data_IF_206187499846
#
_entry.id   IF_206187499846
#
_cell.length_a   1.000
_cell.length_b   1.000
_cell.length_c   1.000
_cell.angle_alpha   90.00
_cell.angle_beta   90.00
_cell.angle_gamma   90.00
#
_symmetry.space_group_name_H-M   'P 1'
#
loop_
_entity.id
_entity.type
_entity.pdbx_description
1 polymer ?
#
# COMPACT_ATOMS: atom_id res chain seq x y z
N UNK A 1 -13.77 42.03 -15.58
CA UNK A 1 -14.26 43.28 -15.38
C UNK A 1 -15.68 42.99 -16.73
N UNK A 2 -16.46 42.18 -16.11
CA UNK A 2 -18.00 41.20 -17.10
C UNK A 2 -18.59 39.95 -16.17
N UNK A 3 -18.11 40.05 -15.08
CA UNK A 3 -19.09 38.75 -14.18
C UNK A 3 -19.69 39.24 -13.26
N UNK A 4 -19.51 40.52 -12.91
CA UNK A 4 -20.22 41.45 -11.39
C UNK A 4 -22.09 41.79 -11.82
N UNK A 5 -21.80 41.66 -13.30
CA UNK A 5 -23.60 42.84 -13.51
C UNK A 5 -24.82 41.76 -13.64
N UNK A 6 -24.56 40.35 -13.64
CA UNK A 6 -25.70 39.78 -14.05
C UNK A 6 -26.48 38.70 -12.90
N UNK A 7 -26.64 39.59 -11.78
CA UNK A 7 -27.73 38.94 -10.63
C UNK A 7 -27.57 39.67 -9.54
N UNK A 8 -27.95 41.07 -9.53
CA UNK A 8 -28.53 42.08 -8.85
C UNK A 8 -29.89 42.20 -8.65
N UNK A 9 -31.10 40.88 -9.20
CA UNK A 9 -32.15 41.18 -9.28
C UNK A 9 -32.71 40.27 -8.05
N UNK A 10 -32.74 39.67 -6.74
CA UNK A 10 -33.64 39.77 -5.67
C UNK A 10 -33.43 40.25 -4.51
N UNK A 11 -34.14 41.00 -4.40
CA UNK A 11 -34.14 41.88 -3.49
C UNK A 11 -34.43 41.51 -2.16
N UNK A 12 -34.38 42.21 -1.42
CA UNK A 12 -34.85 41.87 0.30
C UNK A 12 -35.59 41.52 1.37
N UNK A 13 -35.23 40.95 1.79
CA UNK A 13 -36.25 40.62 3.45
C UNK A 13 -34.90 40.24 4.55
N UNK A 14 -34.93 41.99 5.44
CA UNK A 14 -34.03 41.45 6.47
C UNK A 14 -35.08 40.48 7.49
N UNK A 15 -34.43 39.99 8.17
CA UNK A 15 -34.23 39.57 9.62
C UNK A 15 -33.27 39.08 10.66
N UNK A 16 -33.19 39.82 11.24
CA UNK A 16 -32.32 40.24 12.59
C UNK A 16 -32.61 39.29 13.40
N UNK A 17 -32.24 37.79 14.28
CA UNK A 17 -32.37 37.23 15.15
C UNK A 17 -31.47 35.64 15.49
N UNK A 18 -30.95 36.04 16.59
CA UNK A 18 -30.23 34.33 17.32
C UNK A 18 -29.62 33.46 16.77
N UNK A 19 -28.40 33.79 16.97
CA UNK A 19 -27.54 32.49 17.60
C UNK A 19 -27.96 31.19 17.57
N UNK A 20 -28.60 30.66 17.32
CA UNK A 20 -28.73 28.72 17.76
C UNK A 20 -28.11 28.01 17.56
N UNK A 21 -26.97 27.81 18.16
CA UNK A 21 -25.80 26.91 18.11
C UNK A 21 -26.84 25.50 17.80
N UNK A 22 -27.60 24.68 16.62
CA UNK A 22 -27.72 23.52 16.42
C UNK A 22 -26.85 22.99 15.04
N UNK A 23 -25.89 22.33 16.13
CA UNK A 23 -25.09 21.29 14.76
C UNK A 23 -26.31 20.91 14.27
N UNK A 24 -27.04 20.57 13.03
CA UNK A 24 -26.88 19.52 12.33
C UNK A 24 -26.37 19.04 11.75
N UNK A 25 -25.90 17.68 12.14
CA UNK A 25 -25.11 17.20 11.57
C UNK A 25 -25.65 16.80 10.44
N UNK A 26 -25.17 17.60 8.88
CA UNK A 26 -25.53 17.39 8.06
C UNK A 26 -25.17 15.42 7.59
N UNK A 27 -25.79 15.15 7.08
CA UNK A 27 -25.69 13.84 6.75
C UNK A 27 -24.72 13.58 5.48
N UNK A 28 -23.81 13.93 5.02
CA UNK A 28 -23.08 14.16 4.02
C UNK A 28 -22.59 12.68 3.80
N UNK A 29 -23.34 12.37 2.43
CA UNK A 29 -23.07 10.80 1.98
C UNK A 29 -22.07 10.44 2.35
N UNK A 30 -21.86 9.18 3.38
CA UNK A 30 -20.87 8.56 4.12
C UNK A 30 -20.38 7.68 3.03
N UNK A 31 -19.09 8.50 2.32
CA UNK A 31 -18.51 7.60 1.09
C UNK A 31 -17.45 6.81 2.03
N UNK A 32 -18.00 6.02 2.13
CA UNK A 32 -17.35 4.49 2.78
C UNK A 32 -16.33 4.11 1.94
N UNK A 33 -15.38 5.16 1.67
CA UNK A 33 -14.31 5.00 1.04
C UNK A 33 -13.46 5.26 1.28
N UNK A 34 -11.88 4.44 1.40
CA UNK A 34 -11.05 4.79 1.89
C UNK A 34 -9.81 4.33 1.18
N UNK A 35 -8.49 4.94 1.71
CA UNK A 35 -6.82 4.40 0.87
C UNK A 35 -6.96 2.84 1.01
N UNK A 36 -6.35 2.45 -0.01
CA UNK A 36 -5.94 1.05 0.15
C UNK A 36 -4.55 1.13 -0.26
N UNK A 37 -4.12 0.66 0.80
CA UNK A 37 -2.59 0.84 1.38
C UNK A 37 -1.83 -1.00 0.99
N UNK A 38 -1.02 -1.01 0.49
CA UNK A 38 -0.14 -2.06 -0.20
C UNK A 38 0.88 -1.86 0.95
N UNK A 39 1.35 -3.07 1.68
CA UNK A 39 2.79 -3.29 2.55
C UNK A 39 3.93 -3.73 2.41
N UNK A 40 4.79 -4.02 2.55
CA UNK A 40 5.96 -5.31 2.54
C UNK A 40 6.48 -5.39 3.49
N UNK A 41 6.39 -6.68 4.21
CA UNK A 41 6.83 -6.64 5.45
C UNK A 41 8.13 -7.97 5.40
N UNK A 42 9.31 -7.95 6.53
CA UNK A 42 9.98 -9.12 5.96
C UNK A 42 9.44 -10.50 6.73
N UNK A 43 8.25 -10.39 6.99
CA UNK A 43 7.76 -11.79 7.19
C UNK A 43 6.14 -11.87 7.34
N UNK A 44 5.64 -13.50 6.67
CA UNK A 44 4.32 -13.48 6.48
C UNK A 44 3.54 -13.30 7.88
N UNK A 45 3.89 -13.31 9.05
CA UNK A 45 3.11 -13.44 10.33
C UNK A 45 3.85 -11.65 11.17
N UNK A 46 3.64 -10.52 10.76
CA UNK A 46 4.17 -9.66 11.62
C UNK A 46 3.50 -9.23 12.34
N UNK A 47 4.20 -8.80 13.99
CA UNK A 47 3.18 -8.62 15.29
C UNK A 47 2.81 -6.94 14.51
N UNK A 48 1.43 -6.88 15.21
CA UNK A 48 0.37 -6.42 15.21
C UNK A 48 1.06 -4.43 15.26
N UNK A 49 1.62 -4.32 16.08
CA UNK A 49 2.53 -2.78 15.70
C UNK A 49 3.81 -2.57 14.94
N UNK A 50 3.71 -3.47 13.86
CA UNK A 50 4.96 -3.77 13.23
C UNK A 50 4.70 -2.38 11.84
N UNK A 51 5.32 -1.79 11.52
CA UNK A 51 5.27 -1.17 10.03
C UNK A 51 5.62 -1.94 9.03
N UNK A 52 5.32 -1.68 7.71
CA UNK A 52 5.65 -2.51 6.73
C UNK A 52 7.36 -1.70 6.07
N UNK A 53 8.02 -2.21 5.78
CA UNK A 53 9.78 -2.10 5.11
C UNK A 53 9.17 -0.63 4.15
N UNK A 54 7.95 -1.31 3.31
CA UNK A 54 7.36 -0.33 2.17
C UNK A 54 6.26 -0.64 2.28
N UNK A 55 5.36 1.03 1.73
CA UNK A 55 4.14 0.90 1.84
C UNK A 55 4.04 1.97 0.59
N UNK A 56 3.20 1.64 0.09
CA UNK A 56 2.40 2.93 -1.06
C UNK A 56 0.80 2.64 -0.91
N UNK A 57 0.19 3.72 -1.70
CA UNK A 57 -1.24 3.39 -1.76
C UNK A 57 -1.61 4.20 -2.71
N UNK A 58 -2.21 3.04 -3.44
CA UNK A 58 -2.42 3.13 -4.85
C UNK A 58 -3.39 3.48 -5.39
N UNK A 59 -4.78 4.04 -4.87
CA UNK A 59 -6.05 4.15 -5.01
C UNK A 59 -7.15 3.70 -3.62
N UNK A 60 -7.92 4.45 -3.61
CA UNK A 60 -9.41 4.88 -3.36
C UNK A 60 -10.19 3.60 -3.13
N UNK A 61 -10.72 2.66 -2.30
CA UNK A 61 -11.64 1.70 -2.55
C UNK A 61 -12.44 1.53 -1.29
N UNK A 62 -13.82 1.16 -1.27
CA UNK A 62 -14.68 0.86 -0.56
C UNK A 62 -14.50 0.24 0.42
N UNK A 63 -14.59 0.71 1.72
CA UNK A 63 -14.76 0.27 3.14
C UNK A 63 -15.36 -1.06 3.31
N UNK A 64 -15.26 -1.96 2.53
CA UNK A 64 -16.28 -3.67 2.41
C UNK A 64 -15.39 -4.59 2.28
N UNK A 65 -16.05 -5.88 2.00
CA UNK A 65 -15.13 -6.70 1.58
C UNK A 65 -14.91 -6.80 0.24
N UNK A 66 -15.92 -6.17 -0.56
CA UNK A 66 -15.52 -6.15 -2.13
C UNK A 66 -14.25 -4.95 -2.39
N UNK A 67 -13.93 -3.97 -1.84
CA UNK A 67 -12.64 -2.92 -1.87
C UNK A 67 -11.74 -3.70 -0.92
N UNK A 68 -11.77 -4.75 0.08
CA UNK A 68 -10.42 -5.60 0.68
C UNK A 68 -10.36 -6.48 -0.75
N UNK A 69 -11.05 -7.13 -1.51
CA UNK A 69 -10.90 -8.12 -2.38
C UNK A 69 -10.00 -7.11 -3.51
N UNK A 70 -10.59 -5.90 -3.78
CA UNK A 70 -10.41 -5.41 -5.14
C UNK A 70 -8.57 -4.58 -4.59
N UNK A 71 -8.39 -4.29 -3.66
CA UNK A 71 -7.34 -3.88 -2.59
C UNK A 71 -6.10 -4.85 -3.37
N UNK A 72 -6.73 -6.04 -2.41
CA UNK A 72 -5.68 -7.56 -2.45
C UNK A 72 -4.98 -7.68 -3.92
N UNK A 73 -6.04 -7.83 -4.85
CA UNK A 73 -5.60 -8.05 -6.45
C UNK A 73 -4.78 -6.92 -6.74
N UNK A 74 -4.31 -5.72 -6.53
CA UNK A 74 -4.24 -4.60 -6.61
C UNK A 74 -2.53 -4.81 -6.41
N UNK A 75 -2.56 -5.12 -5.03
CA UNK A 75 -1.26 -5.01 -4.53
C UNK A 75 -0.88 -6.66 -5.19
N UNK A 76 -1.12 -7.30 -5.14
CA UNK A 76 -0.68 -8.85 -5.79
C UNK A 76 -0.05 -8.33 -7.11
N UNK A 77 -1.00 -7.87 -8.16
CA UNK A 77 -0.46 -6.81 -9.55
C UNK A 77 0.42 -6.38 -9.29
N UNK A 78 0.65 -5.00 -8.61
CA UNK A 78 1.91 -4.75 -8.04
C UNK A 78 2.93 -5.16 -8.04
N UNK A 79 2.99 -6.06 -6.64
CA UNK A 79 4.51 -7.09 -6.74
C UNK A 79 4.23 -7.52 -7.51
N UNK A 80 3.90 -8.28 -8.75
CA UNK A 80 4.07 -9.17 -9.63
C UNK A 80 4.80 -8.77 -10.68
N UNK A 81 4.19 -7.35 -10.90
CA UNK A 81 4.51 -6.52 -11.80
C UNK A 81 5.87 -5.70 -11.43
N UNK A 82 6.75 -5.62 -10.02
CA UNK A 82 7.90 -5.17 -9.34
C UNK A 82 8.48 -6.56 -9.56
N UNK A 83 8.27 -7.56 -9.88
CA UNK A 83 9.08 -8.82 -9.75
C UNK A 83 10.24 -9.05 -10.30
N UNK A 84 10.53 -8.05 -11.80
CA UNK A 84 11.75 -8.23 -12.39
C UNK A 84 12.59 -6.89 -12.24
N UNK A 85 11.77 -5.96 -11.67
CA UNK A 85 13.21 -4.59 -11.00
C UNK A 85 13.04 -4.51 -9.62
N UNK A 86 12.39 -4.82 -9.12
CA UNK A 86 11.96 -4.99 -7.93
C UNK A 86 12.92 -5.10 -6.94
N UNK A 87 14.02 -6.01 -6.95
CA UNK A 87 15.21 -6.00 -6.36
C UNK A 87 16.29 -4.84 -6.26
N UNK A 88 16.35 -4.61 -7.43
CA UNK A 88 17.21 -2.75 -7.83
C UNK A 88 16.47 -1.94 -6.49
N UNK A 89 14.71 -1.72 -7.38
CA UNK A 89 14.03 -0.72 -6.15
C UNK A 89 14.15 -0.93 -4.86
N UNK A 90 14.28 -2.22 -4.36
CA UNK A 90 14.03 -2.06 -3.27
C UNK A 90 15.45 -2.05 -2.81
N UNK A 91 16.63 -2.37 -3.30
CA UNK A 91 17.96 -1.95 -2.11
C UNK A 91 18.69 -0.55 -2.00
N UNK A 92 17.82 -0.13 -3.13
CA UNK A 92 17.93 1.76 -3.17
C UNK A 92 16.76 2.28 -1.85
N UNK A 93 15.88 1.40 -1.60
CA UNK A 93 15.09 1.99 -0.68
C UNK A 93 15.47 1.53 0.79
N UNK A 94 16.04 0.14 1.29
CA UNK A 94 15.90 -0.84 2.44
C UNK A 94 17.99 -0.78 2.19
N UNK A 95 18.71 -0.07 1.96
CA UNK A 95 19.95 -0.08 1.85
C UNK A 95 20.83 -1.17 2.09
N UNK A 96 21.13 -1.51 3.31
CA UNK A 96 21.55 -3.02 2.82
C UNK A 96 20.61 -3.87 4.33
N UNK A 97 20.47 -4.90 3.50
CA UNK A 97 19.42 -5.69 4.10
C UNK A 97 20.39 -7.40 3.76
N UNK A 98 19.77 -8.37 4.72
CA UNK A 98 20.32 -9.74 4.33
C UNK A 98 19.47 -10.98 4.53
N UNK A 99 19.64 -11.64 3.44
CA UNK A 99 18.43 -12.78 3.48
C UNK A 99 16.94 -12.39 3.71
N UNK A 100 16.58 -11.41 2.98
CA UNK A 100 15.06 -10.54 3.76
C UNK A 100 14.64 -10.92 2.44
N UNK A 101 13.14 -11.92 2.81
CA UNK A 101 12.14 -12.41 1.99
C UNK A 101 10.44 -11.62 2.38
N UNK A 102 10.51 -10.48 1.59
CA UNK A 102 9.61 -9.38 1.52
C UNK A 102 7.80 -9.91 1.45
N UNK A 103 6.79 -10.34 1.62
CA UNK A 103 5.35 -10.91 1.93
C UNK A 103 4.67 -9.39 1.65
N UNK A 104 3.66 -9.41 1.13
CA UNK A 104 2.69 -8.46 0.59
C UNK A 104 1.89 -8.77 1.24
N UNK A 105 1.15 -7.11 2.08
CA UNK A 105 0.41 -7.24 1.92
C UNK A 105 -0.70 -5.88 2.04
N UNK A 106 -1.99 -6.09 2.72
CA UNK A 106 -3.27 -4.77 2.19
C UNK A 106 -4.06 -4.24 3.26
N UNK A 107 -4.11 -3.15 2.91
CA UNK A 107 -4.93 -2.52 4.25
C UNK A 107 -5.86 -1.71 3.76
N UNK A 108 -7.20 -1.84 4.10
CA UNK A 108 -8.33 -1.04 3.30
C UNK A 108 -8.55 0.19 4.59
N UNK A 109 -9.18 1.11 4.47
CA UNK A 109 -8.96 2.23 5.69
C UNK A 109 -8.48 2.23 7.07
N UNK A 110 -9.08 2.48 8.01
CA UNK A 110 -8.13 1.89 9.01
C UNK A 110 -8.38 0.72 9.40
N UNK A 111 -8.25 -0.48 8.92
CA UNK A 111 -8.17 -1.63 8.99
C UNK A 111 -6.86 -2.36 9.47
N UNK A 112 -6.70 -3.52 10.24
CA UNK A 112 -5.00 -4.04 10.04
C UNK A 112 -4.85 -4.48 8.83
N UNK A 113 -3.51 -4.62 8.89
CA UNK A 113 -2.76 -5.06 7.83
C UNK A 113 -3.55 -6.82 7.55
N UNK A 114 -3.76 -6.93 6.59
CA UNK A 114 -4.01 -8.39 5.89
C UNK A 114 -2.69 -9.16 5.28
N UNK A 115 -2.56 -9.82 5.01
CA UNK A 115 -1.22 -10.95 4.33
C UNK A 115 -2.47 -11.17 3.11
N UNK A 116 -1.83 -10.39 2.10
CA UNK A 116 -2.05 -10.51 0.54
C UNK A 116 -1.76 -11.72 -0.21
N UNK A 117 -1.16 -13.06 0.82
CA UNK A 117 -1.30 -14.26 -0.09
C UNK A 117 -0.03 -14.07 -0.94
N UNK A 118 1.23 -13.67 -0.75
CA UNK A 118 2.65 -13.57 -1.59
C UNK A 118 3.50 -13.21 -0.54
N UNK A 119 4.53 -14.36 -0.62
CA UNK A 119 6.13 -13.73 -0.33
C UNK A 119 6.52 -14.34 -2.07
N UNK A 120 8.03 -13.19 -1.49
CA UNK A 120 8.71 -13.24 -2.26
C UNK A 120 9.83 -14.81 -2.56
N UNK A 121 9.71 -15.46 -3.47
CA UNK A 121 10.28 -16.91 -3.62
C UNK A 121 11.71 -17.05 -3.23
N UNK A 122 12.37 -15.93 -3.85
CA UNK A 122 14.03 -15.44 -3.46
C UNK A 122 14.52 -14.68 -2.23
N UNK A 123 15.10 -15.13 -1.27
CA UNK A 123 15.64 -13.56 -0.75
C UNK A 123 16.18 -12.93 -1.34
N UNK A 124 15.97 -11.62 -0.51
CA UNK A 124 16.45 -9.94 -1.26
C UNK A 124 17.88 -9.77 -0.20
N UNK A 125 19.46 -9.97 -0.72
CA UNK A 125 20.37 -9.18 -0.37
C UNK A 125 20.58 -8.01 -1.17
N UNK A 126 20.79 -6.67 0.01
CA UNK A 126 21.44 -5.76 -0.76
C UNK A 126 22.65 -5.45 -0.10
N UNK A 127 24.13 -4.77 -1.30
CA UNK A 127 25.09 -4.25 -0.09
C UNK A 127 25.33 -2.77 -1.20
N UNK A 128 25.41 -2.05 -0.41
CA UNK A 128 25.49 -0.37 -1.16
C UNK A 128 24.78 -0.38 -1.91
N UNK A 129 23.20 -0.54 -1.28
CA UNK A 129 22.14 -0.13 -2.34
C UNK A 129 22.16 -1.09 -3.46
N UNK A 130 22.74 -1.55 -3.63
CA UNK A 130 22.88 -3.01 -5.02
C UNK A 130 22.51 -4.45 -4.61
N UNK A 131 21.55 -5.09 -5.58
CA UNK A 131 20.70 -6.49 -5.63
C UNK A 131 22.49 -7.41 -5.53
N UNK A 132 22.72 -7.92 -4.82
CA UNK A 132 23.74 -9.27 -4.88
C UNK A 132 22.95 -10.70 -4.25
N UNK A 133 23.62 -11.81 -4.78
CA UNK A 133 23.28 -12.72 -4.92
C UNK A 133 23.40 -13.48 -3.11
N UNK A 134 22.31 -13.70 -2.49
CA UNK A 134 22.21 -14.60 -0.90
C UNK A 134 23.10 -15.73 -1.08
N UNK A 135 23.80 -15.86 0.20
CA UNK A 135 24.11 -17.39 0.33
C UNK A 135 23.90 -18.18 0.52
N UNK A 136 22.51 -17.96 1.31
CA UNK A 136 21.60 -19.34 1.13
C UNK A 136 21.12 -19.78 -0.51
N UNK A 137 20.77 -19.22 -1.59
CA UNK A 137 20.87 -19.62 -3.07
C UNK A 137 22.15 -19.62 -3.67
N UNK A 138 23.50 -19.61 -3.13
CA UNK A 138 24.89 -19.88 -3.63
C UNK A 138 24.88 -21.51 -3.52
N UNK A 139 24.68 -22.48 -2.37
CA UNK A 139 24.72 -23.35 -1.69
C UNK A 139 24.00 -24.15 -2.43
N UNK A 140 22.56 -23.78 -3.27
CA UNK A 140 21.63 -24.94 -4.13
C UNK A 140 21.93 -24.71 -5.43
N UNK A 141 22.89 -23.90 -5.91
CA UNK A 141 23.43 -24.48 -6.97
C UNK A 141 24.63 -25.16 -6.98
N UNK A 142 25.63 -25.45 -6.30
CA UNK A 142 26.39 -25.92 -5.45
C UNK A 142 26.08 -27.34 -4.92
N UNK A 143 25.14 -27.68 -5.21
CA UNK A 143 24.49 -29.55 -5.21
C UNK A 143 24.17 -29.59 -6.00
N UNK A 144 23.17 -28.88 -6.97
CA UNK A 144 22.61 -29.85 -8.25
C UNK A 144 23.35 -29.85 -8.86
N UNK A 145 24.95 -29.60 -9.47
CA UNK A 145 25.92 -29.53 -9.77
C UNK A 145 26.82 -30.55 -9.75
N UNK A 146 26.48 -31.43 -8.49
CA UNK A 146 27.83 -32.08 -8.12
C UNK A 146 26.71 -34.08 -8.32
N UNK A 147 25.95 -33.70 -8.47
CA UNK A 147 24.69 -34.89 -8.97
C UNK A 147 25.29 -36.12 -10.16
N UNK A 148 25.66 -35.25 -11.12
CA UNK A 148 26.17 -35.53 -12.28
C UNK A 148 27.38 -36.40 -12.30
N UNK A 149 28.03 -36.91 -12.01
CA UNK A 149 29.36 -37.73 -12.42
C UNK A 149 29.33 -39.14 -11.57
N UNK A 150 28.23 -40.32 -12.38
CA UNK A 150 29.01 -41.78 -11.96
C UNK A 150 29.05 -42.12 -13.03
#
# INVERSE_FOLDING_TARGET
MFYIYLSLLFGVLGQESIVTSTSVLMDAPINNNGNCSCGGFDTPSPDQNSEPLLSQIPMTVKCNDEGAATCKSLCLALASATKAKGPEILCVRLKDVNETKLSAFYKICERPWSYADMTAEEPLCCENSKVKVCASVEDITVAANTETKV
#
